data_IF_428392816018
#
_entry.id   IF_428392816018
#
_cell.length_a   1.000
_cell.length_b   1.000
_cell.length_c   1.000
_cell.angle_alpha   90.00
_cell.angle_beta   90.00
_cell.angle_gamma   90.00
#
_symmetry.space_group_name_H-M   'P 1'
#
loop_
_entity.id
_entity.type
_entity.pdbx_description
1 polymer ?
#
# COMPACT_ATOMS: atom_id res chain seq x y z
N UNK A 1 -13.04 19.66 -13.18
CA UNK A 1 -11.98 18.61 -13.47
C UNK A 1 -12.71 18.09 -12.45
N UNK A 2 -12.98 16.56 -13.01
CA UNK A 2 -13.59 15.77 -11.79
C UNK A 2 -12.10 14.81 -11.26
N UNK A 3 -12.75 15.05 -9.65
CA UNK A 3 -11.79 14.00 -9.19
C UNK A 3 -11.47 12.81 -9.10
N UNK A 4 -10.73 11.90 -9.46
CA UNK A 4 -10.59 11.06 -9.54
C UNK A 4 -11.35 10.12 -8.01
N UNK A 5 -11.72 8.94 -8.53
CA UNK A 5 -12.26 8.27 -7.10
C UNK A 5 -12.12 6.36 -7.40
N UNK A 6 -11.70 5.66 -6.82
CA UNK A 6 -11.23 4.47 -6.92
C UNK A 6 -11.98 3.33 -5.27
N UNK A 7 -12.57 2.26 -6.28
CA UNK A 7 -13.32 1.86 -5.05
C UNK A 7 -12.55 0.04 -4.90
N UNK A 8 -12.68 -0.65 -4.04
CA UNK A 8 -12.20 -1.46 -3.98
C UNK A 8 -12.73 -2.56 -2.27
N UNK A 9 -12.15 -3.27 -1.89
CA UNK A 9 -13.02 -3.86 -0.72
C UNK A 9 -11.83 -5.48 -0.50
N UNK A 10 -12.40 -5.77 0.19
CA UNK A 10 -11.90 -7.47 0.59
C UNK A 10 -12.17 -8.85 0.03
N UNK A 11 -11.67 -9.82 0.23
CA UNK A 11 -11.87 -10.68 -0.65
C UNK A 11 -13.26 -11.07 0.19
N UNK A 12 -13.83 -11.25 0.67
CA UNK A 12 -15.48 -11.61 0.83
C UNK A 12 -16.38 -10.49 0.76
N UNK A 13 -15.88 -9.48 0.84
CA UNK A 13 -16.93 -8.05 0.62
C UNK A 13 -17.61 -7.64 1.19
N UNK A 14 -17.03 -8.19 2.34
CA UNK A 14 -18.32 -7.17 4.11
C UNK A 14 -17.45 -6.12 4.54
N UNK A 15 -16.02 -5.58 3.33
CA UNK A 15 -14.90 -4.45 4.00
C UNK A 15 -15.10 -4.10 2.78
N UNK A 16 -15.84 -2.84 2.57
CA UNK A 16 -16.02 -2.15 1.22
C UNK A 16 -14.94 -0.09 1.20
N UNK A 17 -14.00 -0.06 0.58
CA UNK A 17 -13.85 1.18 0.71
C UNK A 17 -13.83 2.16 -0.47
N UNK A 18 -13.66 3.44 -0.28
CA UNK A 18 -13.66 4.58 -1.53
C UNK A 18 -12.23 5.44 -1.17
N UNK A 19 -11.65 5.97 -2.11
CA UNK A 19 -10.43 6.47 -2.12
C UNK A 19 -10.49 7.59 -3.15
N UNK A 20 -10.02 8.84 -2.84
CA UNK A 20 -10.50 10.20 -3.90
C UNK A 20 -9.15 10.54 -3.92
N UNK A 21 -9.02 11.49 -5.00
CA UNK A 21 -7.80 12.39 -5.51
C UNK A 21 -6.59 11.54 -6.00
N UNK A 22 -5.94 12.84 -5.55
CA UNK A 22 -4.28 12.44 -6.07
C UNK A 22 -3.35 11.45 -5.40
N UNK A 23 -3.32 10.16 -6.02
CA UNK A 23 -2.55 9.31 -5.80
C UNK A 23 -0.81 9.07 -5.70
N UNK A 24 -0.24 8.80 -4.77
CA UNK A 24 1.26 9.32 -4.86
C UNK A 24 1.84 8.47 -4.33
N UNK A 25 3.46 7.92 -4.55
CA UNK A 25 3.91 6.81 -3.96
C UNK A 25 3.76 5.41 -4.03
N UNK A 26 2.70 5.09 -5.50
CA UNK A 26 2.54 4.20 -6.69
C UNK A 26 3.79 3.40 -6.53
N UNK A 27 4.05 2.35 -5.62
CA UNK A 27 5.02 1.31 -5.43
C UNK A 27 5.16 -0.22 -4.99
N UNK A 28 5.76 -1.39 -5.82
CA UNK A 28 5.59 -2.49 -5.22
C UNK A 28 6.52 -2.32 -4.07
N UNK A 29 6.46 -2.88 -2.89
CA UNK A 29 7.33 -3.02 -1.46
C UNK A 29 7.48 -4.66 -1.39
N UNK A 30 9.02 -4.78 -1.44
CA UNK A 30 9.40 -6.01 -0.76
C UNK A 30 9.41 -6.11 0.55
N UNK A 31 9.37 -5.36 1.39
CA UNK A 31 10.00 -5.62 2.75
C UNK A 31 9.49 -7.09 3.16
N UNK A 32 10.12 -7.26 4.24
CA UNK A 32 9.33 -8.95 5.39
C UNK A 32 8.47 -8.49 5.69
N UNK A 33 7.59 -7.14 6.32
CA UNK A 33 6.70 -7.08 6.95
C UNK A 33 5.60 -7.00 6.25
N UNK A 34 5.91 -6.62 4.64
CA UNK A 34 4.23 -6.67 3.80
C UNK A 34 4.07 -7.90 3.55
N UNK A 35 5.61 -8.64 3.17
CA UNK A 35 5.28 -9.92 2.70
C UNK A 35 4.53 -10.30 3.27
N UNK A 36 5.04 -11.04 4.70
CA UNK A 36 4.30 -11.57 5.76
C UNK A 36 2.64 -11.10 6.06
N UNK A 37 2.88 -9.91 6.18
CA UNK A 37 1.14 -9.30 6.18
C UNK A 37 0.62 -9.49 4.92
N UNK A 38 0.64 -9.74 4.06
CA UNK A 38 0.15 -10.41 2.60
C UNK A 38 -0.07 -12.12 2.11
N UNK A 39 1.00 -12.41 2.38
CA UNK A 39 1.63 -13.78 2.19
C UNK A 39 2.24 -13.70 0.79
N UNK A 40 2.34 -12.49 0.49
CA UNK A 40 2.82 -12.06 -1.03
C UNK A 40 4.35 -12.07 -1.38
N UNK A 41 4.88 -12.33 -2.50
CA UNK A 41 6.66 -11.96 -2.48
C UNK A 41 6.46 -10.23 -2.37
N UNK A 42 6.13 -9.84 -2.65
CA UNK A 42 5.58 -8.09 -2.99
C UNK A 42 4.03 -7.72 -2.87
N UNK A 43 4.38 -6.44 -2.61
CA UNK A 43 2.80 -5.52 -2.39
C UNK A 43 2.96 -4.20 -3.11
N UNK A 44 2.16 -4.12 -4.20
CA UNK A 44 1.21 -2.92 -4.32
C UNK A 44 0.72 -1.93 -3.57
N UNK A 45 1.40 -1.18 -3.15
CA UNK A 45 0.98 -0.15 -2.42
C UNK A 45 0.19 1.44 -3.31
N UNK A 46 -0.92 1.87 -2.92
CA UNK A 46 -1.14 3.48 -3.32
C UNK A 46 -1.52 4.80 -2.21
N UNK A 47 -0.73 5.83 -2.42
CA UNK A 47 -1.11 6.61 -1.25
C UNK A 47 -1.86 7.50 -1.28
N UNK A 48 -2.59 7.33 0.04
CA UNK A 48 -3.70 8.79 -0.26
C UNK A 48 -3.71 9.59 0.67
N UNK A 49 -4.59 10.93 0.50
CA UNK A 49 -4.70 11.49 1.59
C UNK A 49 -5.68 11.20 2.84
N UNK A 50 -5.36 10.91 3.80
CA UNK A 50 -6.15 9.97 4.86
C UNK A 50 -7.45 10.70 4.67
N UNK A 51 -7.66 12.21 4.79
CA UNK A 51 -8.79 12.20 4.09
C UNK A 51 -10.09 12.35 3.23
N UNK A 52 -9.28 11.61 2.30
CA UNK A 52 -9.58 11.38 1.17
C UNK A 52 -10.15 9.93 1.03
N UNK A 53 -9.82 9.12 1.80
CA UNK A 53 -10.32 7.85 2.47
C UNK A 53 -11.10 7.46 3.08
N UNK A 54 -12.27 6.52 2.74
CA UNK A 54 -13.54 6.32 3.87
C UNK A 54 -13.62 4.65 3.71
N UNK A 55 -13.76 4.29 4.55
CA UNK A 55 -14.47 2.43 4.92
C UNK A 55 -15.97 3.01 4.46
N UNK A 56 -16.38 2.85 3.69
CA UNK A 56 -17.63 2.70 2.91
C UNK A 56 -18.80 1.82 3.61
N UNK A 57 -18.17 0.81 4.30
CA UNK A 57 -19.25 -0.56 4.27
C UNK A 57 -18.39 -1.65 4.97
N UNK A 58 -18.70 -1.82 6.52
CA UNK A 58 -17.94 -2.87 7.11
C UNK A 58 -16.85 -1.74 8.03
N UNK A 59 -15.80 -2.30 8.62
CA UNK A 59 -14.86 -2.09 9.14
C UNK A 59 -13.79 -2.79 9.16
N UNK A 60 -13.13 -2.32 9.59
CA UNK A 60 -10.94 -3.02 9.42
C UNK A 60 -11.35 -3.48 10.80
N UNK A 61 -10.97 -4.46 11.17
CA UNK A 61 -9.89 -4.90 12.15
C UNK A 61 -8.05 -4.41 12.12
N UNK A 62 -7.67 -4.31 12.87
CA UNK A 62 -6.42 -3.53 12.67
C UNK A 62 -4.81 -3.76 13.67
N UNK A 63 -3.99 -4.00 13.26
CA UNK A 63 -3.22 -4.74 13.76
C UNK A 63 -1.71 -3.76 14.31
N UNK A 64 -1.30 -3.50 15.39
CA UNK A 64 0.24 -3.19 15.18
C UNK A 64 0.88 -3.60 15.44
N UNK A 65 1.49 -3.47 13.49
CA UNK A 65 3.08 -4.44 13.46
C UNK A 65 4.18 -3.78 13.80
N UNK A 66 4.04 -2.92 14.16
CA UNK A 66 5.69 -2.02 14.84
C UNK A 66 4.67 -0.39 15.68
N UNK A 67 5.81 -0.54 16.44
CA UNK A 67 5.19 0.86 17.32
C UNK A 67 4.92 2.00 16.62
N UNK A 68 4.54 2.33 15.30
CA UNK A 68 4.33 3.58 15.17
C UNK A 68 3.53 3.25 13.60
N UNK A 69 2.95 1.62 13.40
CA UNK A 69 2.30 1.02 12.29
C UNK A 69 1.57 0.42 12.72
N UNK A 70 0.58 0.76 11.59
CA UNK A 70 -1.16 0.27 11.92
C UNK A 70 -1.49 -0.11 10.74
N UNK A 71 -1.92 -1.75 10.79
CA UNK A 71 -2.30 -2.16 9.43
C UNK A 71 -3.74 -2.92 9.72
N UNK A 72 -4.03 -2.07 8.44
CA UNK A 72 -5.58 -2.81 8.52
C UNK A 72 -6.10 -4.22 7.51
N UNK A 73 -7.12 -4.69 8.26
CA UNK A 73 -7.51 -6.00 7.08
C UNK A 73 -8.89 -6.29 7.69
N UNK A 74 -9.17 -7.32 6.98
CA UNK A 74 -11.01 -7.39 7.01
C UNK A 74 -10.70 -8.65 7.99
N UNK A 75 -11.55 -8.83 9.35
CA UNK A 75 -11.61 -9.90 10.51
C UNK A 75 -12.03 -11.22 9.62
N UNK A 76 -13.01 -11.14 8.59
CA UNK A 76 -13.36 -12.19 8.43
C UNK A 76 -12.82 -13.17 7.30
N UNK A 77 -12.12 -12.71 6.02
CA UNK A 77 -11.60 -13.15 5.40
C UNK A 77 -10.23 -12.78 5.05
N UNK A 78 -9.44 -12.46 6.23
CA UNK A 78 -7.77 -11.81 6.23
C UNK A 78 -7.49 -11.10 5.12
N UNK A 79 -7.92 -10.46 4.09
CA UNK A 79 -7.79 -9.21 3.32
C UNK A 79 -6.77 -8.25 4.03
N UNK A 80 -5.63 -8.17 3.66
CA UNK A 80 -4.46 -6.93 3.92
C UNK A 80 -4.88 -5.52 2.90
N UNK A 81 -5.65 -4.63 3.71
CA UNK A 81 -6.52 -3.44 3.21
C UNK A 81 -5.34 -2.07 3.08
N UNK A 82 -4.97 -1.88 4.34
CA UNK A 82 -4.67 -0.75 4.90
C UNK A 82 -2.99 -0.92 5.25
N UNK A 83 -2.42 0.51 5.51
CA UNK A 83 -1.21 0.79 6.31
C UNK A 83 -1.06 2.11 6.15
N UNK A 84 -0.48 2.13 8.18
CA UNK A 84 -0.68 3.51 8.07
C UNK A 84 0.48 3.85 9.19
N UNK A 85 1.66 4.73 9.06
CA UNK A 85 2.45 5.14 9.96
C UNK A 85 2.26 6.49 10.27
N UNK A 86 2.57 6.48 11.93
CA UNK A 86 2.44 8.20 12.61
C UNK A 86 2.43 8.83 12.07
N UNK A 87 3.70 8.67 11.77
CA UNK A 87 4.54 9.75 11.30
C UNK A 87 4.41 10.69 9.86
N UNK A 88 3.80 9.97 9.23
CA UNK A 88 2.89 10.34 8.49
C UNK A 88 1.44 9.67 8.27
N UNK A 89 1.06 10.48 9.28
CA UNK A 89 -0.86 10.46 9.89
C UNK A 89 -1.57 11.08 9.04
N UNK A 90 -1.57 11.67 8.01
CA UNK A 90 -1.78 12.89 7.10
C UNK A 90 -2.43 11.61 5.64
N UNK A 91 -1.74 10.76 5.53
CA UNK A 91 -1.50 9.91 4.69
C UNK A 91 -1.93 8.40 4.80
N UNK A 92 -2.95 7.66 3.97
CA UNK A 92 -3.33 5.95 4.03
C UNK A 92 -2.50 5.19 2.67
N UNK A 93 -1.98 4.15 3.03
CA UNK A 93 -1.62 3.53 1.61
C UNK A 93 -2.43 2.23 1.91
N UNK A 94 -3.05 2.19 0.88
CA UNK A 94 -4.14 1.08 -0.09
C UNK A 94 -3.65 0.25 -0.91
N UNK A 95 -3.85 -1.36 -0.21
CA UNK A 95 -3.38 -2.16 -1.11
C UNK A 95 -4.15 -1.65 -2.47
N UNK A 96 -3.04 -1.97 -3.73
CA UNK A 96 -3.83 -1.57 -4.88
C UNK A 96 -4.43 -2.75 -5.08
N UNK A 97 -4.18 -4.07 -5.38
CA UNK A 97 -5.05 -4.97 -5.83
C UNK A 97 -5.81 -5.40 -5.34
N UNK A 98 -6.53 -4.66 -4.26
CA UNK A 98 -8.01 -4.58 -3.85
C UNK A 98 -8.93 -3.53 -4.36
N UNK A 99 -8.28 -2.58 -4.96
CA UNK A 99 -9.06 -2.16 -6.12
C UNK A 99 -9.75 -2.87 -6.99
N UNK A 100 -11.43 -2.64 -7.69
CA UNK A 100 -12.37 -2.93 -8.18
C UNK A 100 -11.76 -2.86 -9.43
N UNK A 101 -11.06 -1.97 -9.76
CA UNK A 101 -10.15 -1.96 -11.18
C UNK A 101 -8.66 -1.51 -10.74
N UNK A 102 -7.79 -2.47 -10.59
CA UNK A 102 -6.45 -2.58 -10.09
C UNK A 102 -5.54 -2.22 -11.24
N UNK A 103 -5.79 -2.38 -12.48
CA UNK A 103 -5.41 -1.53 -13.77
C UNK A 103 -5.42 -0.18 -13.90
N UNK A 104 -6.14 0.50 -13.31
CA UNK A 104 -6.32 2.29 -13.20
C UNK A 104 -5.09 2.48 -13.04
N UNK A 105 -4.61 2.06 -11.72
CA UNK A 105 -3.21 2.50 -11.26
C UNK A 105 -1.80 1.70 -11.50
N UNK A 106 -0.76 2.14 -11.78
CA UNK A 106 0.27 1.08 -11.91
C UNK A 106 1.46 1.61 -11.37
N UNK A 107 2.12 0.89 -10.59
CA UNK A 107 3.20 1.41 -9.26
C UNK A 107 4.70 1.29 -10.35
N UNK A 108 5.07 2.78 -9.82
CA UNK A 108 6.37 3.19 -10.41
C UNK A 108 7.75 2.38 -10.27
N UNK A 109 7.89 2.17 -8.67
CA UNK A 109 9.08 1.71 -8.48
C UNK A 109 9.23 0.66 -7.57
N UNK A 110 9.66 0.19 -7.39
CA UNK A 110 9.96 -1.29 -6.30
C UNK A 110 11.36 -0.55 -4.82
N UNK A 111 10.47 -0.82 -4.18
CA UNK A 111 11.25 -0.17 -2.53
C UNK A 111 11.54 -1.54 -1.61
N UNK A 112 12.44 -0.95 -1.10
CA UNK A 112 12.67 -2.48 -0.16
C UNK A 112 13.66 -3.76 -0.84
N UNK A 113 13.86 -3.49 -1.78
CA UNK A 113 14.30 -4.19 -2.76
C UNK A 113 15.66 -5.15 -2.04
N UNK A 114 16.70 -4.26 -0.89
CA UNK A 114 17.18 -5.66 -0.08
C UNK A 114 16.55 -5.95 0.31
N UNK A 115 15.32 -6.34 0.59
CA UNK A 115 14.97 -7.78 1.71
C UNK A 115 13.78 -8.68 0.16
N UNK A 116 14.05 -8.04 -1.05
CA UNK A 116 13.92 -9.23 -1.95
C UNK A 116 13.77 -10.55 -2.20
N UNK A 117 12.98 -11.14 -1.92
CA UNK A 117 13.24 -12.87 -2.38
C UNK A 117 13.96 -13.09 -3.25
N UNK A 118 15.31 -14.37 -3.00
CA UNK A 118 16.12 -14.20 -4.25
C UNK A 118 15.32 -15.07 -5.42
N UNK A 119 13.94 -15.95 -5.50
CA UNK A 119 13.38 -16.18 -6.81
C UNK A 119 12.89 -15.53 -7.22
N UNK A 120 12.55 -13.81 -6.87
CA UNK A 120 12.07 -13.23 -7.52
C UNK A 120 12.70 -12.16 -8.18
N UNK A 121 12.32 -12.26 -9.88
CA UNK A 121 13.25 -11.81 -10.85
C UNK A 121 12.32 -10.50 -11.34
N UNK A 122 13.02 -9.00 -10.98
CA UNK A 122 12.42 -7.47 -11.73
C UNK A 122 12.97 -7.48 -12.35
N UNK A 123 12.16 -7.38 -13.85
CA UNK A 123 12.63 -7.56 -15.06
C UNK A 123 11.52 -6.44 -15.88
N UNK A 124 11.05 -5.08 -15.15
CA UNK A 124 9.70 -4.33 -15.13
C UNK A 124 10.48 -3.50 -16.05
N UNK A 125 11.98 -2.94 -15.81
CA UNK A 125 12.45 -1.74 -15.99
C UNK A 125 12.73 -0.85 -15.02
N UNK A 126 11.66 -0.75 -14.08
CA UNK A 126 11.06 -0.38 -12.92
C UNK A 126 12.74 0.30 -12.09
N UNK A 127 12.62 1.70 -11.82
CA UNK A 127 13.38 1.75 -10.86
C UNK A 127 13.72 1.14 -9.40
N UNK A 128 14.58 0.56 -8.49
CA UNK A 128 14.83 0.25 -7.86
C UNK A 128 15.25 0.89 -6.65
N UNK A 129 15.04 0.51 -5.33
CA UNK A 129 15.57 1.10 -3.83
C UNK A 129 15.97 0.06 -3.16
N UNK A 130 16.92 0.53 -2.89
CA UNK A 130 17.44 -0.53 -1.08
C UNK A 130 16.05 -1.08 -0.29
N UNK A 131 15.98 0.66 0.17
CA UNK A 131 14.42 0.98 1.27
C UNK A 131 13.61 1.42 0.42
N UNK A 132 13.35 2.87 1.36
CA UNK A 132 12.38 3.85 0.81
C UNK A 132 12.74 4.18 -0.66
N UNK A 133 11.57 4.98 -1.60
CA UNK A 133 12.00 5.92 -2.71
C UNK A 133 12.46 7.08 -2.11
N UNK A 134 14.00 7.43 -2.45
CA UNK A 134 14.55 8.80 -2.79
C UNK A 134 14.57 9.31 -4.15
N UNK A 135 14.14 10.47 -3.87
CA UNK A 135 14.25 11.31 -4.72
C UNK A 135 15.86 12.13 -4.74
N UNK A 136 16.13 12.57 -6.17
CA UNK A 136 17.59 13.19 -5.88
C UNK A 136 17.73 14.01 -5.42
N UNK A 137 16.54 15.35 -4.80
CA UNK A 137 16.65 16.26 -4.12
C UNK A 137 16.33 16.07 -2.66
N UNK A 138 16.22 15.39 -1.90
CA UNK A 138 16.36 14.46 -0.72
C UNK A 138 17.94 13.94 -0.24
N UNK A 139 18.07 14.66 0.68
CA UNK A 139 19.33 13.31 1.59
C UNK A 139 18.06 12.01 1.86
N UNK A 140 19.00 11.18 1.73
CA UNK A 140 18.09 9.48 1.97
C UNK A 140 18.02 9.48 3.81
N UNK A 141 16.94 9.20 3.67
CA UNK A 141 15.99 9.12 4.96
C UNK A 141 16.05 7.90 5.71
N UNK A 142 16.23 7.50 6.91
CA UNK A 142 16.59 5.91 7.66
C UNK A 142 15.22 5.90 7.43
N UNK A 143 14.56 4.54 7.33
CA UNK A 143 13.47 4.18 7.48
C UNK A 143 13.12 4.04 8.85
#
# INVERSE_FOLDING_TARGET
MHEMSYEGGCLCGRVRYEARGEVTNLCFCHCSSCRRATGAPMVPWSTFAAANFSIVQGRLAEYSSSPRVTRGFCAECGTSLTYRHDDRSAEIDVTLSTMDDPGALVPEVHIWVEDKLPWVVIADGRAQFAKFRVSETQPGTSA
#
